data_IF_740145106736
#
_entry.id   IF_740145106736
#
_cell.length_a   1.000
_cell.length_b   1.000
_cell.length_c   1.000
_cell.angle_alpha   90.00
_cell.angle_beta   90.00
_cell.angle_gamma   90.00
#
_symmetry.space_group_name_H-M   'P 1'
#
loop_
_entity.id
_entity.type
_entity.pdbx_description
1 polymer ?
#
# COMPACT_ATOMS: atom_id res chain seq x y z
N UNK A 1 -9.86 25.87 -4.60
CA UNK A 1 -11.07 24.56 -5.46
C UNK A 1 -10.67 23.77 -4.31
N UNK A 2 -11.54 24.16 -3.44
CA UNK A 2 -12.01 23.12 -2.17
C UNK A 2 -12.62 21.68 -2.48
N UNK A 3 -12.42 20.59 -2.68
CA UNK A 3 -12.58 19.45 -2.87
C UNK A 3 -11.95 18.52 -2.55
N UNK A 4 -11.88 18.61 -1.31
CA UNK A 4 -11.59 17.81 -0.24
C UNK A 4 -13.06 17.36 0.28
N UNK A 5 -13.84 16.76 -0.09
CA UNK A 5 -14.99 15.48 0.35
C UNK A 5 -14.89 15.19 1.55
N UNK A 6 -15.62 15.29 2.45
CA UNK A 6 -15.54 14.64 3.84
C UNK A 6 -14.78 13.83 3.81
N UNK A 7 -13.23 13.26 4.52
CA UNK A 7 -13.14 12.31 4.56
C UNK A 7 -13.14 10.97 4.94
N UNK A 8 -13.99 9.68 4.13
CA UNK A 8 -14.49 8.66 4.31
C UNK A 8 -13.32 7.99 4.99
N UNK A 9 -12.48 8.28 5.78
CA UNK A 9 -10.60 7.65 6.75
C UNK A 9 -11.56 6.34 7.24
N UNK A 10 -10.62 5.44 6.65
CA UNK A 10 -11.26 4.32 7.26
C UNK A 10 -12.21 3.11 6.56
N UNK A 11 -12.69 3.75 5.74
CA UNK A 11 -13.94 2.75 4.85
C UNK A 11 -13.55 1.74 4.43
N UNK A 12 -12.51 1.52 3.95
CA UNK A 12 -11.70 0.79 3.35
C UNK A 12 -11.20 -0.36 4.45
N UNK A 13 -10.79 0.41 5.61
CA UNK A 13 -10.38 -0.44 6.66
C UNK A 13 -10.88 -1.26 7.49
N UNK A 14 -12.74 -0.63 7.38
CA UNK A 14 -13.56 -1.13 8.35
C UNK A 14 -14.36 -2.34 7.95
N UNK A 15 -13.86 -2.46 6.05
CA UNK A 15 -14.23 -3.82 5.46
C UNK A 15 -13.57 -4.78 5.44
N UNK A 16 -12.12 -4.81 5.84
CA UNK A 16 -11.25 -5.89 6.13
C UNK A 16 -11.82 -6.83 6.80
N UNK A 17 -11.41 -8.09 7.09
CA UNK A 17 -11.29 -9.12 8.06
C UNK A 17 -10.55 -8.81 9.29
N UNK A 18 -10.09 -9.44 10.24
CA UNK A 18 -9.27 -9.55 10.98
C UNK A 18 -8.38 -9.77 10.86
N UNK A 19 -7.96 -11.08 9.99
CA UNK A 19 -6.68 -11.41 9.08
C UNK A 19 -6.74 -10.70 7.91
N UNK A 20 -7.31 -10.07 7.15
CA UNK A 20 -6.86 -8.58 6.43
C UNK A 20 -6.26 -7.44 7.15
N UNK A 21 -6.85 -7.45 8.44
CA UNK A 21 -6.15 -5.99 9.30
C UNK A 21 -4.79 -6.56 9.45
N UNK A 22 -4.89 -7.30 9.80
CA UNK A 22 -3.28 -8.31 10.88
C UNK A 22 -2.60 -7.87 9.57
N UNK A 23 -2.46 -8.75 8.32
CA UNK A 23 -1.79 -8.68 7.14
C UNK A 23 -1.38 -7.48 7.03
N UNK A 24 -1.95 -6.47 6.91
CA UNK A 24 -1.58 -4.94 6.46
C UNK A 24 -1.35 -4.31 7.31
N UNK A 25 -0.78 -4.62 8.20
CA UNK A 25 -0.41 -4.14 9.85
C UNK A 25 1.21 -4.30 9.62
N UNK A 26 1.20 -6.22 9.36
CA UNK A 26 2.23 -6.25 9.19
C UNK A 26 2.96 -6.17 7.53
N UNK A 27 2.55 -5.84 6.92
CA UNK A 27 2.73 -4.97 5.17
C UNK A 27 3.66 -3.80 5.57
N UNK A 28 2.87 -2.91 6.53
CA UNK A 28 3.24 -1.27 6.60
C UNK A 28 4.42 -1.94 7.75
N UNK A 29 4.52 -2.62 8.72
CA UNK A 29 5.70 -2.77 9.01
C UNK A 29 6.95 -3.25 8.71
N UNK A 30 6.80 -4.27 7.87
CA UNK A 30 7.83 -4.88 7.20
C UNK A 30 8.31 -4.02 5.88
N UNK A 31 7.38 -3.03 5.41
CA UNK A 31 7.87 -2.04 4.24
C UNK A 31 8.55 -0.98 5.04
N UNK A 32 8.93 -0.75 5.99
CA UNK A 32 10.03 0.04 6.58
C UNK A 32 11.49 -0.62 7.07
N UNK A 33 11.88 -1.58 6.41
CA UNK A 33 12.62 -2.25 6.24
C UNK A 33 13.37 -1.86 4.72
N UNK A 34 14.50 -1.33 4.48
CA UNK A 34 14.79 -1.66 3.30
C UNK A 34 14.92 -2.57 2.70
N UNK A 35 15.41 -3.75 3.28
CA UNK A 35 16.07 -4.56 2.93
C UNK A 35 14.80 -5.63 2.00
N UNK A 36 13.95 -5.11 2.71
CA UNK A 36 12.46 -6.01 1.97
C UNK A 36 11.95 -5.47 0.33
N UNK A 37 12.68 -3.93 0.23
CA UNK A 37 12.06 -3.18 -0.31
C UNK A 37 12.30 -3.25 -1.72
N UNK A 38 12.20 -3.49 -3.28
CA UNK A 38 12.88 -3.94 -4.73
C UNK A 38 13.11 -2.44 -4.91
N UNK A 39 14.19 -2.07 -5.13
CA UNK A 39 14.63 -0.81 -5.85
C UNK A 39 13.49 -0.01 -7.35
N UNK A 40 13.42 1.14 -7.12
CA UNK A 40 12.62 1.61 -8.61
C UNK A 40 12.90 1.12 -10.08
N UNK A 41 14.45 0.96 -9.98
CA UNK A 41 14.85 0.40 -11.20
C UNK A 41 14.53 -0.47 -11.74
N UNK A 42 14.69 -1.43 -10.76
CA UNK A 42 13.85 -3.44 -10.90
C UNK A 42 12.58 -3.04 -11.38
N UNK A 43 11.90 -2.59 -10.69
CA UNK A 43 10.59 -2.41 -11.13
C UNK A 43 10.37 -1.59 -12.34
N UNK A 44 10.87 -0.70 -12.83
CA UNK A 44 10.50 -0.40 -14.24
C UNK A 44 11.55 -1.45 -15.03
N UNK A 45 11.97 -2.21 -14.87
CA UNK A 45 12.78 -3.07 -15.77
C UNK A 45 11.71 -4.43 -15.81
N UNK A 46 11.07 -4.59 -15.10
CA UNK A 46 10.24 -5.77 -14.80
C UNK A 46 8.79 -5.44 -16.13
N UNK A 47 8.10 -4.67 -15.37
CA UNK A 47 6.93 -4.26 -16.17
C UNK A 47 7.12 -3.07 -17.06
N UNK A 48 8.33 -3.16 -18.17
CA UNK A 48 9.06 -2.14 -19.18
C UNK A 48 7.65 -2.40 -20.29
N UNK A 49 6.96 -3.45 -20.50
CA UNK A 49 5.98 -3.57 -21.48
C UNK A 49 4.81 -3.37 -20.79
N UNK A 50 4.37 -2.51 -19.96
CA UNK A 50 3.15 -1.93 -19.42
C UNK A 50 2.92 -0.67 -18.71
N UNK A 51 4.41 -0.07 -18.91
CA UNK A 51 4.93 1.37 -19.45
C UNK A 51 5.27 1.86 -20.70
#
# INVERSE_FOLDING_TARGET
MARTQEKSDGKLWARLTEEEQEELIRAEIESNDPSNLIPHTEVQKRHKKWL
#
